data_IF_044328930148
#
_entry.id   IF_044328930148
#
_cell.length_a   1.000
_cell.length_b   1.000
_cell.length_c   1.000
_cell.angle_alpha   90.00
_cell.angle_beta   90.00
_cell.angle_gamma   90.00
#
_symmetry.space_group_name_H-M   'P 1'
#
loop_
_entity.id
_entity.type
_entity.pdbx_description
1 polymer ?
#
# COMPACT_ATOMS: atom_id res chain seq x y z
N UNK A 1 -2.26 -13.93 -18.76
CA UNK A 1 -1.82 -13.11 -18.43
C UNK A 1 -2.70 -13.17 -16.96
N UNK A 2 -2.72 -13.30 -15.82
CA UNK A 2 -3.24 -13.43 -14.32
C UNK A 2 -4.00 -12.32 -14.62
N UNK A 3 -5.51 -11.70 -14.65
CA UNK A 3 -6.16 -11.08 -14.35
C UNK A 3 -7.22 -11.26 -13.44
N UNK A 4 -7.63 -10.42 -12.51
CA UNK A 4 -9.06 -10.04 -11.38
C UNK A 4 -9.71 -9.84 -11.98
N UNK A 5 -11.18 -10.02 -11.79
CA UNK A 5 -12.37 -8.94 -12.20
C UNK A 5 -12.60 -8.75 -11.17
N UNK A 6 -12.75 -7.66 -10.88
CA UNK A 6 -13.89 -6.57 -10.04
C UNK A 6 -14.75 -5.86 -10.60
N UNK A 7 -16.28 -5.98 -10.49
CA UNK A 7 -17.16 -4.88 -10.87
C UNK A 7 -16.61 -4.32 -12.33
N UNK A 8 -16.04 -5.36 -13.59
CA UNK A 8 -15.23 -4.48 -14.61
C UNK A 8 -14.10 -4.25 -14.88
N UNK A 9 -13.09 -3.56 -13.77
CA UNK A 9 -12.22 -3.56 -13.92
C UNK A 9 -11.37 -4.83 -13.32
N UNK A 10 -10.05 -4.54 -14.87
CA UNK A 10 -9.13 -6.08 -14.23
C UNK A 10 -8.28 -5.62 -13.70
N UNK A 11 -8.07 -6.02 -12.33
CA UNK A 11 -6.66 -6.35 -11.41
C UNK A 11 -5.28 -7.07 -12.46
N UNK A 12 -4.47 -6.56 -11.93
CA UNK A 12 -3.04 -7.65 -12.54
C UNK A 12 -2.87 -8.24 -10.94
N UNK A 13 -1.98 -9.45 -11.46
CA UNK A 13 -1.44 -10.27 -10.34
C UNK A 13 -0.65 -11.23 -10.85
N UNK A 14 0.62 -11.62 -9.79
CA UNK A 14 1.63 -12.68 -9.77
C UNK A 14 1.28 -13.79 -8.81
N UNK A 15 2.03 -14.37 -8.70
CA UNK A 15 2.06 -15.68 -7.19
C UNK A 15 3.25 -16.49 -7.89
N UNK A 16 4.37 -16.29 -6.50
CA UNK A 16 5.13 -17.09 -6.77
C UNK A 16 5.47 -17.64 -5.08
N UNK A 17 6.47 -18.81 -5.09
CA UNK A 17 6.40 -19.41 -4.25
C UNK A 17 5.23 -20.56 -3.51
N UNK A 18 5.60 -20.85 -2.90
CA UNK A 18 4.90 -21.79 -2.13
C UNK A 18 4.47 -22.10 -0.55
N UNK A 19 3.68 -22.17 0.01
CA UNK A 19 3.69 -22.48 1.45
C UNK A 19 1.91 -20.96 1.92
N UNK A 20 1.90 -20.93 2.94
CA UNK A 20 0.88 -20.05 3.46
C UNK A 20 0.67 -18.52 2.85
N UNK A 21 -0.82 -18.41 2.33
CA UNK A 21 -0.64 -17.22 1.50
C UNK A 21 -0.63 -15.72 2.33
N UNK A 22 0.40 -15.30 1.28
CA UNK A 22 0.99 -13.77 2.06
C UNK A 22 0.59 -12.92 0.26
N UNK A 23 -0.27 -12.08 0.93
CA UNK A 23 -0.51 -10.85 -0.13
C UNK A 23 0.67 -9.54 -0.06
N UNK A 24 0.66 -9.11 -1.07
CA UNK A 24 1.38 -7.79 -1.10
C UNK A 24 0.85 -6.99 -1.55
N UNK A 25 0.62 -5.59 -1.34
CA UNK A 25 -0.01 -4.45 -1.55
C UNK A 25 0.73 -2.90 -1.15
N UNK A 26 1.36 -2.58 -2.75
CA UNK A 26 2.06 -1.93 -2.83
C UNK A 26 1.13 -0.04 -2.66
N UNK A 27 2.06 0.57 -1.96
CA UNK A 27 1.24 2.39 -1.99
C UNK A 27 1.45 2.74 -3.29
N UNK A 28 0.76 4.01 -3.01
CA UNK A 28 0.53 4.69 -4.40
C UNK A 28 2.11 5.35 -5.36
N UNK A 29 2.14 5.54 -6.50
CA UNK A 29 3.01 5.16 -7.66
C UNK A 29 3.77 4.00 -7.81
N UNK A 30 3.38 2.86 -6.86
CA UNK A 30 4.16 1.67 -6.71
C UNK A 30 3.63 0.56 -7.88
N UNK A 31 3.77 -0.81 -8.35
CA UNK A 31 3.38 -1.69 -8.94
C UNK A 31 4.36 -2.67 -8.14
N UNK A 32 3.47 -4.00 -9.19
CA UNK A 32 4.45 -5.44 -8.32
C UNK A 32 5.98 -5.54 -8.03
N UNK A 33 6.45 -4.27 -9.22
CA UNK A 33 8.29 -4.76 -9.46
C UNK A 33 8.51 -3.54 -8.12
N UNK A 34 7.79 -2.98 -7.24
CA UNK A 34 8.31 -2.48 -5.95
C UNK A 34 8.42 -3.14 -5.37
N UNK A 35 8.02 -5.05 -4.63
CA UNK A 35 7.74 -5.45 -3.75
C UNK A 35 9.27 -6.78 -4.44
N UNK A 36 9.44 -6.78 -6.00
CA UNK A 36 10.54 -7.90 -6.63
C UNK A 36 11.86 -6.73 -6.73
N UNK A 37 11.36 -5.74 -7.03
CA UNK A 37 12.69 -4.81 -7.34
C UNK A 37 13.27 -4.77 -5.96
N UNK A 38 13.05 -4.40 -4.67
CA UNK A 38 13.97 -4.07 -3.15
C UNK A 38 14.30 -5.43 -2.89
N UNK A 39 13.67 -6.90 -3.17
CA UNK A 39 13.98 -8.12 -3.14
C UNK A 39 13.20 -8.76 -1.53
N UNK A 40 12.00 -8.07 -1.61
CA UNK A 40 11.10 -8.79 -0.78
C UNK A 40 10.42 -10.20 -1.01
N UNK A 41 9.98 -10.23 -2.55
CA UNK A 41 9.55 -11.58 -2.67
C UNK A 41 10.66 -12.65 -2.81
N UNK A 42 12.04 -12.27 -2.91
CA UNK A 42 12.97 -13.10 -2.58
C UNK A 42 13.30 -13.67 -1.44
N UNK A 43 12.99 -13.02 -0.43
CA UNK A 43 13.20 -13.30 0.86
C UNK A 43 11.92 -14.23 1.37
N UNK A 44 10.63 -13.96 0.91
CA UNK A 44 9.19 -14.52 1.04
C UNK A 44 9.18 -15.62 0.71
N UNK A 45 9.23 -16.07 -0.94
CA UNK A 45 8.97 -17.24 -1.81
C UNK A 45 9.04 -18.41 -1.35
N UNK A 46 10.15 -18.76 -0.44
CA UNK A 46 10.60 -20.02 -0.01
C UNK A 46 9.92 -20.16 1.43
N UNK A 47 9.25 -19.38 1.42
CA UNK A 47 8.33 -20.21 2.90
C UNK A 47 6.51 -19.26 3.05
N UNK A 48 6.42 -18.74 1.86
CA UNK A 48 5.16 -18.15 1.52
C UNK A 48 4.60 -18.31 -0.31
N UNK A 49 3.14 -18.25 -0.09
CA UNK A 49 2.84 -18.10 -1.81
C UNK A 49 2.58 -16.75 -1.46
N UNK A 50 3.32 -15.82 -2.53
CA UNK A 50 3.15 -14.92 -2.07
C UNK A 50 2.81 -14.38 -3.66
N UNK A 51 1.50 -13.27 -3.14
CA UNK A 51 0.45 -12.99 -3.95
C UNK A 51 0.61 -11.70 -4.22
N UNK A 52 1.04 -11.22 -5.14
CA UNK A 52 1.27 -9.22 -5.66
C UNK A 52 0.64 -9.06 -6.81
N UNK A 53 0.24 -7.87 -6.67
CA UNK A 53 -1.16 -7.07 -7.16
C UNK A 53 -0.59 -5.71 -7.81
N UNK A 54 -1.19 -5.51 -9.06
CA UNK A 54 -0.95 -3.90 -9.17
C UNK A 54 -2.86 -3.19 -8.88
N UNK A 55 -2.19 -2.47 -8.02
CA UNK A 55 -3.75 -1.91 -7.56
C UNK A 55 -4.23 -1.22 -8.76
N UNK A 56 -5.70 -0.89 -8.65
CA UNK A 56 -6.27 0.21 -9.95
C UNK A 56 -5.60 1.34 -10.08
N UNK A 57 -5.28 1.56 -11.31
CA UNK A 57 -5.13 3.09 -11.55
C UNK A 57 -3.19 3.09 -11.27
N UNK A 58 -2.29 1.47 -11.70
CA UNK A 58 -1.25 1.09 -11.46
C UNK A 58 -1.04 -0.27 -12.31
N UNK A 59 0.34 0.21 -12.51
CA UNK A 59 1.06 -0.93 -13.78
C UNK A 59 0.51 -1.72 -14.56
N UNK A 60 -0.06 -2.58 -14.56
CA UNK A 60 -0.95 -3.33 -15.66
C UNK A 60 -2.22 -3.87 -15.75
N UNK A 61 -2.63 -3.72 -14.32
CA UNK A 61 -4.27 -2.87 -13.68
C UNK A 61 -4.69 -1.77 -14.78
N UNK A 62 -6.28 -1.91 -14.76
CA UNK A 62 -6.53 -0.88 -15.39
C UNK A 62 -6.74 0.59 -14.55
N UNK A 63 -6.63 1.60 -15.19
CA UNK A 63 -6.60 2.73 -14.85
C UNK A 63 -7.47 3.72 -15.49
N UNK A 64 -8.83 3.35 -14.12
CA UNK A 64 -9.87 5.14 -14.09
C UNK A 64 -9.33 6.09 -14.25
N UNK A 65 -10.02 6.79 -14.47
CA UNK A 65 -9.99 8.81 -14.11
C UNK A 65 -10.83 9.60 -13.29
N UNK A 66 -11.92 8.46 -12.68
CA UNK A 66 -12.67 8.94 -12.12
C UNK A 66 -12.36 8.84 -10.83
N UNK A 67 -12.42 10.03 -9.68
CA UNK A 67 -11.92 9.83 -8.25
C UNK A 67 -12.71 9.15 -7.65
N UNK A 68 -13.93 8.55 -7.92
CA UNK A 68 -14.93 7.77 -7.08
C UNK A 68 -14.69 6.39 -7.34
N UNK A 69 -13.56 6.08 -8.41
CA UNK A 69 -13.08 4.72 -8.53
C UNK A 69 -12.60 4.38 -7.50
N UNK A 70 -11.57 5.25 -7.14
CA UNK A 70 -10.67 4.99 -5.59
C UNK A 70 -11.26 4.61 -4.76
N UNK A 71 -12.29 4.97 -4.40
CA UNK A 71 -12.94 4.15 -3.35
C UNK A 71 -12.36 3.15 -2.20
N UNK A 72 -11.83 3.09 -1.42
CA UNK A 72 -11.64 2.15 -0.81
C UNK A 72 -12.05 0.76 -0.36
N UNK A 73 -12.97 0.42 -0.49
CA UNK A 73 -14.43 -0.64 -1.10
C UNK A 73 -14.12 -1.05 -2.17
N UNK A 74 -13.82 -0.24 -3.39
CA UNK A 74 -13.76 -0.98 -4.10
C UNK A 74 -11.78 -1.38 -4.15
N UNK A 75 -11.48 -0.80 -3.83
CA UNK A 75 -10.04 -1.70 -3.75
C UNK A 75 -10.06 -2.17 -2.78
N UNK A 76 -10.58 -2.51 -1.46
CA UNK A 76 -10.82 -3.95 -0.74
C UNK A 76 -11.36 -5.23 -1.96
N UNK A 77 -11.93 -4.59 -2.37
CA UNK A 77 -12.54 -5.77 -3.38
C UNK A 77 -12.21 -6.11 -4.78
N UNK A 78 -10.91 -5.36 -4.70
CA UNK A 78 -9.89 -5.87 -5.68
C UNK A 78 -8.94 -6.72 -5.30
N UNK A 79 -8.80 -6.56 -3.79
CA UNK A 79 -8.14 -7.80 -3.60
C UNK A 79 -9.09 -9.07 -2.75
N UNK A 80 -9.80 -9.00 -2.85
CA UNK A 80 -10.80 -10.04 -2.60
C UNK A 80 -10.98 -10.88 -4.36
N UNK A 81 -10.89 -10.14 -5.34
CA UNK A 81 -11.09 -10.45 -6.41
C UNK A 81 -9.64 -11.37 -6.98
N UNK A 82 -8.54 -10.92 -6.86
CA UNK A 82 -7.57 -11.65 -6.60
C UNK A 82 -7.25 -12.84 -5.60
N UNK A 83 -7.57 -12.42 -4.63
CA UNK A 83 -7.92 -13.98 -3.93
C UNK A 83 -8.77 -15.16 -4.41
N UNK A 84 -9.92 -14.64 -4.67
CA UNK A 84 -10.81 -15.08 -5.09
C UNK A 84 -10.40 -16.23 -6.29
N UNK A 85 -9.52 -15.32 -7.14
CA UNK A 85 -8.62 -15.95 -8.45
C UNK A 85 -7.84 -16.69 -8.36
N UNK A 86 -7.19 -16.71 -7.32
CA UNK A 86 -6.05 -17.92 -6.82
C UNK A 86 -6.68 -18.72 -5.88
N UNK A 87 -7.90 -18.83 -5.44
CA UNK A 87 -8.81 -19.83 -4.81
C UNK A 87 -8.41 -19.72 -3.45
N UNK A 88 -7.77 -18.90 -2.91
CA UNK A 88 -7.38 -18.58 -1.36
C UNK A 88 -8.02 -18.00 -0.55
N UNK A 89 -8.57 -18.51 0.48
CA UNK A 89 -9.97 -17.99 1.59
C UNK A 89 -9.50 -17.12 2.23
N UNK A 90 -8.50 -17.32 2.77
CA UNK A 90 -7.52 -16.57 3.60
C UNK A 90 -6.43 -16.14 3.84
N UNK A 91 -5.47 -15.05 4.06
CA UNK A 91 -4.40 -14.86 3.63
C UNK A 91 -3.85 -14.03 4.95
N UNK A 92 -2.62 -13.89 5.03
CA UNK A 92 -1.91 -13.05 5.65
C UNK A 92 -1.66 -11.62 4.65
N UNK A 93 -1.50 -10.47 5.12
CA UNK A 93 -1.75 -9.11 4.33
C UNK A 93 -0.72 -8.49 4.45
N UNK A 94 0.15 -7.97 4.09
CA UNK A 94 0.97 -6.75 4.44
C UNK A 94 1.21 -5.63 2.99
N UNK A 95 0.61 -4.89 3.49
CA UNK A 95 0.42 -3.23 2.80
C UNK A 95 1.47 -2.18 3.21
N UNK A 96 2.21 -1.08 2.00
CA UNK A 96 2.52 -0.26 2.40
C UNK A 96 1.73 0.92 2.27
N UNK A 97 1.95 2.09 2.78
CA UNK A 97 1.05 3.27 2.41
C UNK A 97 0.01 3.31 2.11
N UNK A 98 -1.16 3.43 0.54
CA UNK A 98 -2.04 3.18 0.14
C UNK A 98 -2.36 1.48 0.12
N UNK A 99 -1.66 0.98 0.02
CA UNK A 99 -1.43 -0.34 0.45
C UNK A 99 -2.18 -0.56 1.55
N UNK A 100 -1.23 0.16 2.71
CA UNK A 100 -1.70 -0.17 4.01
C UNK A 100 -2.90 0.05 4.48
N UNK A 101 -3.48 1.18 4.19
CA UNK A 101 -4.60 1.86 4.27
C UNK A 101 -5.68 0.85 3.49
N UNK A 102 -5.79 -0.14 2.69
CA UNK A 102 -6.21 -0.95 1.57
C UNK A 102 -6.28 -2.18 2.66
N UNK A 103 -5.29 -2.74 3.69
CA UNK A 103 -5.37 -3.56 4.55
C UNK A 103 -6.04 -3.34 5.60
N UNK A 104 -6.04 -1.97 6.03
CA UNK A 104 -7.27 -1.98 7.08
C UNK A 104 -8.72 -1.83 6.69
N UNK A 105 -8.58 -1.61 5.68
CA UNK A 105 -10.48 -1.47 5.01
C UNK A 105 -10.66 -3.25 4.86
N UNK A 106 -9.68 -3.93 4.70
CA UNK A 106 -9.67 -5.42 4.52
C UNK A 106 -10.21 -5.70 6.42
N UNK A 107 -9.51 -5.21 6.70
CA UNK A 107 -9.86 -6.04 8.40
C UNK A 107 -11.31 -5.36 8.86
N UNK A 108 -11.50 -4.36 8.32
CA UNK A 108 -12.45 -3.89 8.76
C UNK A 108 -13.36 -4.62 8.17
N UNK A 109 -14.23 -4.70 7.07
CA UNK A 109 -15.08 -4.88 6.09
C UNK A 109 -14.95 -6.91 5.98
N UNK A 110 -13.86 -7.86 6.23
CA UNK A 110 -13.76 -8.20 5.47
C UNK A 110 -12.81 -9.46 6.43
N UNK A 111 -12.81 -9.21 7.97
CA UNK A 111 -11.99 -9.64 8.43
C UNK A 111 -11.74 -11.36 8.51
N UNK A 112 -12.66 -11.79 8.27
CA UNK A 112 -12.58 -13.55 8.24
C UNK A 112 -11.78 -14.29 7.08
N UNK A 113 -11.47 -13.18 5.67
CA UNK A 113 -10.64 -13.42 4.86
C UNK A 113 -8.78 -12.81 5.01
N UNK A 114 -8.66 -12.48 6.40
CA UNK A 114 -7.72 -12.50 6.95
C UNK A 114 -6.37 -13.20 8.08
N UNK A 115 -5.75 -13.27 8.04
CA UNK A 115 -4.33 -14.35 8.97
C UNK A 115 -4.48 -13.17 9.86
N UNK A 116 -3.51 -12.49 9.49
CA UNK A 116 -2.98 -11.17 9.81
C UNK A 116 -2.62 -9.99 9.32
N UNK A 117 -2.21 -8.30 9.43
CA UNK A 117 -1.93 -7.62 8.78
C UNK A 117 -0.55 -7.17 9.35
N UNK A 118 0.05 -6.64 8.21
CA UNK A 118 1.70 -6.20 8.29
C UNK A 118 1.61 -4.72 7.63
N UNK A 119 1.50 -3.42 8.33
CA UNK A 119 0.90 -1.99 7.53
C UNK A 119 2.65 -1.41 7.93
N UNK A 120 2.94 -0.95 6.66
CA UNK A 120 4.29 -0.11 6.49
C UNK A 120 3.68 1.06 6.14
N UNK A 121 4.32 2.39 7.05
CA UNK A 121 4.12 4.13 6.40
C UNK A 121 2.50 4.06 6.10
N UNK A 122 1.42 3.45 7.36
CA UNK A 122 0.01 4.03 6.88
C UNK A 122 -0.55 4.36 7.69
N UNK A 123 -1.20 5.47 7.60
CA UNK A 123 -1.87 6.33 8.79
C UNK A 123 -3.45 6.69 8.13
N UNK A 124 -4.33 6.76 9.14
CA UNK A 124 -5.81 7.32 8.97
C UNK A 124 -6.00 9.17 9.35
N UNK A 125 -5.96 9.85 8.11
CA UNK A 125 -6.31 11.03 8.70
C UNK A 125 -7.89 11.44 7.66
N UNK A 126 -7.77 12.50 9.12
CA UNK A 126 -9.42 13.29 8.28
C UNK A 126 -9.02 13.86 6.71
N UNK A 127 -10.07 13.41 5.68
CA UNK A 127 -10.17 14.03 4.78
C UNK A 127 -10.18 15.70 4.87
N UNK A 128 -9.28 15.92 4.26
CA UNK A 128 -9.11 17.64 3.93
C UNK A 128 -10.54 18.58 3.60
N UNK A 129 -10.71 19.04 4.02
CA UNK A 129 -12.07 20.35 3.10
C UNK A 129 -11.32 20.76 1.87
N UNK A 130 -12.38 20.54 0.53
CA UNK A 130 -12.03 21.16 -0.72
C UNK A 130 -11.40 22.20 -1.02
N UNK A 131 -11.62 23.41 0.01
CA UNK A 131 -11.08 24.66 0.20
C UNK A 131 -9.69 24.67 0.80
N UNK A 132 -8.88 23.58 1.22
CA UNK A 132 -7.52 23.23 1.71
C UNK A 132 -6.72 23.11 0.77
N UNK A 133 -5.97 23.78 0.25
CA UNK A 133 -4.63 23.42 -0.84
C UNK A 133 -4.45 21.71 -0.71
N UNK A 134 -4.59 21.03 -1.65
CA UNK A 134 -4.10 19.71 -1.76
C UNK A 134 -2.23 19.62 -0.73
N UNK A 135 -2.21 18.23 -0.91
CA UNK A 135 -0.90 17.80 -0.68
C UNK A 135 0.11 18.20 -1.87
N UNK A 136 1.29 17.90 -1.64
CA UNK A 136 2.61 18.15 -2.25
C UNK A 136 2.30 17.09 -3.83
N UNK A 137 2.04 15.97 -3.30
CA UNK A 137 2.33 14.83 -4.86
C UNK A 137 1.12 15.14 -5.85
N UNK A 138 -0.44 15.58 -4.85
CA UNK A 138 -1.29 15.78 -5.92
C UNK A 138 -1.40 17.06 -6.86
N UNK A 139 -0.22 17.80 -5.99
CA UNK A 139 -0.03 19.23 -7.12
C UNK A 139 1.41 18.47 -7.66
N UNK A 140 2.08 18.00 -8.06
CA UNK A 140 2.86 17.68 -8.65
C UNK A 140 2.27 16.37 -10.00
N UNK A 141 1.30 15.78 -9.51
CA UNK A 141 0.72 15.00 -10.66
C UNK A 141 -0.14 15.56 -11.71
N UNK A 142 -1.08 16.85 -11.01
CA UNK A 142 -2.38 17.90 -11.55
C UNK A 142 -0.77 18.54 -12.56
N UNK A 143 0.22 18.70 -12.25
CA UNK A 143 1.62 19.93 -13.09
C UNK A 143 1.85 18.52 -13.92
N UNK A 144 2.23 16.98 -13.90
CA UNK A 144 2.65 16.40 -14.58
C UNK A 144 1.65 16.16 -16.16
N UNK A 145 0.00 16.04 -15.36
CA UNK A 145 -0.81 15.84 -16.51
C UNK A 145 -0.35 17.18 -17.99
N UNK A 146 0.11 18.64 -17.45
CA UNK A 146 0.24 19.75 -18.18
C UNK A 146 1.33 19.84 -19.02
N UNK A 147 3.08 18.82 -18.38
CA UNK A 147 3.60 19.11 -18.67
C UNK A 147 4.85 17.79 -19.14
N UNK A 148 3.98 16.53 -18.62
CA UNK A 148 4.62 15.67 -18.99
C UNK A 148 5.35 14.91 -17.34
N UNK A 149 5.76 13.74 -17.82
CA UNK A 149 6.34 12.42 -16.50
C UNK A 149 7.94 13.08 -16.56
N UNK A 150 8.25 13.72 -17.21
CA UNK A 150 9.46 14.20 -17.25
C UNK A 150 9.42 15.14 -15.96
N UNK A 151 8.82 15.93 -16.17
CA UNK A 151 8.11 17.28 -14.69
C UNK A 151 7.61 16.53 -13.70
N UNK A 152 7.16 15.37 -13.46
CA UNK A 152 6.63 14.61 -12.07
C UNK A 152 8.11 13.97 -11.46
N UNK A 153 8.62 13.58 -12.49
CA UNK A 153 10.15 13.03 -12.11
C UNK A 153 11.35 14.09 -11.90
N UNK A 154 11.50 15.18 -11.93
CA UNK A 154 12.06 16.51 -11.35
C UNK A 154 11.44 16.82 -10.03
N UNK A 155 9.97 16.92 -9.70
CA UNK A 155 9.56 17.28 -9.01
C UNK A 155 9.54 16.41 -7.64
N UNK A 156 8.88 15.36 -8.15
CA UNK A 156 9.50 13.80 -7.05
C UNK A 156 10.90 13.95 -6.42
N UNK A 157 11.82 14.30 -7.15
CA UNK A 157 13.24 14.11 -7.10
C UNK A 157 13.45 15.87 -5.81
N UNK A 158 12.66 16.58 -6.48
CA UNK A 158 13.21 17.75 -5.29
C UNK A 158 12.33 17.38 -4.12
N UNK A 159 11.22 16.46 -4.02
CA UNK A 159 10.55 16.48 -3.13
C UNK A 159 11.22 15.50 -2.12
N UNK A 160 11.79 14.59 -2.52
CA UNK A 160 12.46 13.24 -1.98
C UNK A 160 14.48 13.75 -1.43
N UNK A 161 14.70 14.39 -2.46
CA UNK A 161 15.96 14.91 -2.32
C UNK A 161 16.91 13.93 -2.99
N UNK A 162 16.27 12.83 -3.25
CA UNK A 162 16.92 11.72 -4.74
C UNK A 162 16.12 10.82 -4.58
N UNK A 163 16.10 9.93 -5.86
CA UNK A 163 14.89 8.86 -6.48
C UNK A 163 15.67 7.62 -6.62
N UNK A 164 15.71 6.59 -6.76
CA UNK A 164 16.16 5.31 -7.41
C UNK A 164 16.44 5.02 -8.88
N UNK A 165 16.51 4.86 -9.67
CA UNK A 165 16.73 4.11 -10.64
C UNK A 165 15.28 3.88 -11.18
N UNK A 166 15.26 2.38 -10.26
CA UNK A 166 13.68 1.84 -10.46
C UNK A 166 12.18 2.66 -10.32
N UNK A 167 12.72 3.38 -9.14
CA UNK A 167 11.52 4.22 -8.84
C UNK A 167 11.19 5.19 -10.21
N UNK A 168 12.27 5.84 -10.73
CA UNK A 168 12.30 6.59 -11.77
C UNK A 168 11.71 5.72 -13.05
N UNK A 169 11.69 4.58 -13.38
CA UNK A 169 11.15 3.65 -14.05
C UNK A 169 9.71 3.34 -13.76
N UNK A 170 9.56 3.23 -12.94
CA UNK A 170 8.22 2.95 -12.32
C UNK A 170 7.14 4.44 -12.73
N UNK A 171 7.90 5.27 -12.45
CA UNK A 171 6.89 7.30 -12.53
C UNK A 171 6.59 7.41 -13.87
N UNK A 172 7.59 6.56 -14.74
CA UNK A 172 7.15 6.98 -16.11
C UNK A 172 6.69 5.60 -17.05
N UNK A 173 5.76 4.85 -16.00
CA UNK A 173 5.19 4.29 -16.42
C UNK A 173 3.73 4.22 -15.79
N UNK A 174 3.71 5.46 -14.89
CA UNK A 174 2.59 5.73 -14.95
C UNK A 174 1.53 6.60 -15.44
N UNK A 175 -0.10 6.01 -15.69
CA UNK A 175 -0.97 7.21 -15.80
C UNK A 175 -1.05 8.23 -15.16
N UNK A 176 -0.78 9.47 -15.38
CA UNK A 176 -1.05 10.63 -14.81
C UNK A 176 -1.90 11.11 -14.58
N UNK A 177 -3.29 11.03 -15.47
CA UNK A 177 -4.56 11.20 -14.77
C UNK A 177 -5.18 10.01 -13.85
N UNK A 178 -4.71 9.05 -14.11
CA UNK A 178 -5.61 8.21 -13.11
C UNK A 178 -4.04 8.47 -11.63
N UNK A 179 -3.73 8.77 -12.11
CA UNK A 179 -2.65 9.31 -10.12
C UNK A 179 -2.58 10.61 -10.34
N UNK A 180 -3.58 11.21 -10.75
CA UNK A 180 -4.56 12.72 -10.35
C UNK A 180 -5.90 12.17 -9.51
N UNK A 181 -6.49 11.04 -9.81
CA UNK A 181 -7.68 10.99 -9.29
C UNK A 181 -7.28 9.97 -8.01
N UNK A 182 -6.50 9.20 -8.01
CA UNK A 182 -5.72 8.39 -6.50
C UNK A 182 -5.63 9.86 -5.66
N UNK A 183 -4.62 10.30 -6.76
CA UNK A 183 -4.34 11.34 -4.75
C UNK A 183 -5.47 12.21 -4.87
N UNK A 184 -6.15 12.81 -5.64
CA UNK A 184 -7.48 13.43 -5.45
C UNK A 184 -8.47 12.52 -4.07
N UNK A 185 -8.57 11.62 -4.52
CA UNK A 185 -9.37 10.77 -3.09
C UNK A 185 -8.82 10.24 -2.05
N UNK A 186 -7.43 10.22 -1.70
CA UNK A 186 -6.39 10.20 -0.96
C UNK A 186 -6.59 11.49 -0.18
N UNK A 187 -6.65 12.68 -0.50
CA UNK A 187 -6.53 14.07 -0.58
C UNK A 187 -7.69 14.57 0.44
N UNK A 188 -9.10 14.28 -0.13
CA UNK A 188 -10.26 14.58 -0.12
C UNK A 188 -11.52 13.89 0.39
N UNK A 189 -11.56 12.42 0.17
CA UNK A 189 -12.09 11.38 -0.07
C UNK A 189 -11.88 10.32 0.78
N UNK A 190 -10.72 9.75 1.09
CA UNK A 190 -10.42 8.91 1.91
C UNK A 190 -11.08 8.86 3.69
N UNK A 191 -11.88 8.06 3.61
CA UNK A 191 -12.68 8.25 5.08
C UNK A 191 -11.27 8.09 6.61
N UNK A 192 -11.16 8.91 7.67
CA UNK A 192 -10.84 8.74 8.50
C UNK A 192 -11.37 7.32 8.98
N UNK A 193 -10.74 6.18 9.15
CA UNK A 193 -10.92 5.00 9.39
C UNK A 193 -10.44 4.68 11.44
N UNK A 194 -9.54 5.52 12.23
CA UNK A 194 -9.46 5.58 12.98
C UNK A 194 -9.40 4.67 13.92
N UNK A 195 -11.30 4.90 14.48
CA UNK A 195 -12.13 4.33 15.44
C UNK A 195 -12.33 3.13 15.15
N UNK A 196 -12.30 2.45 13.97
CA UNK A 196 -12.89 1.28 13.25
C UNK A 196 -11.75 0.64 13.43
N UNK A 197 -10.35 1.09 13.60
CA UNK A 197 -8.90 0.49 13.72
C UNK A 197 -8.86 0.01 15.42
N UNK A 198 -9.49 0.71 16.26
CA UNK A 198 -9.23 0.02 17.51
C UNK A 198 -10.15 -1.41 17.73
N UNK A 199 -10.78 -1.46 17.04
CA UNK A 199 -11.62 -2.62 17.29
C UNK A 199 -11.36 -3.89 16.33
N UNK A 200 -10.21 -3.84 15.63
CA UNK A 200 -9.53 -5.01 14.81
C UNK A 200 -8.75 -5.95 15.63
N UNK A 201 -9.31 -6.86 15.53
CA UNK A 201 -8.89 -8.16 16.88
C UNK A 201 -8.04 -8.99 15.86
N UNK A 202 -7.70 -8.65 14.99
CA UNK A 202 -6.31 -9.48 14.37
C UNK A 202 -4.80 -8.97 14.68
N UNK A 203 -4.04 -10.23 14.58
CA UNK A 203 -2.94 -9.25 15.23
C UNK A 203 -2.03 -8.99 14.14
N UNK A 204 -1.67 -7.52 14.23
CA UNK A 204 -1.15 -6.21 13.55
C UNK A 204 0.31 -6.11 13.79
N UNK A 205 1.27 -5.78 12.58
CA UNK A 205 2.78 -5.40 13.08
C UNK A 205 2.26 -3.88 12.15
N UNK A 206 2.66 -3.10 13.24
CA UNK A 206 2.84 -1.61 12.40
C UNK A 206 4.42 -1.04 12.20
N UNK A 207 4.58 -0.73 11.50
CA UNK A 207 6.40 0.06 11.10
C UNK A 207 6.15 1.20 10.41
N UNK A 208 7.30 2.33 10.80
CA UNK A 208 7.30 3.11 10.14
C UNK A 208 8.91 3.79 9.95
N UNK A 209 8.91 4.67 9.17
CA UNK A 209 10.05 5.39 9.83
C UNK A 209 10.14 6.62 10.95
N UNK A 210 11.08 7.00 12.22
CA UNK A 210 10.77 7.92 12.74
C UNK A 210 11.02 9.11 12.43
N UNK A 211 11.38 9.57 10.67
CA UNK A 211 11.37 10.98 9.59
C UNK A 211 9.77 10.69 9.20
N UNK A 212 9.13 9.83 9.16
CA UNK A 212 7.67 10.19 8.86
C UNK A 212 6.57 10.15 10.14
N UNK A 213 6.98 11.42 10.56
CA UNK A 213 5.97 11.26 11.77
C UNK A 213 4.78 11.16 11.82
N UNK A 214 3.96 11.17 10.87
CA UNK A 214 2.67 11.26 10.83
C UNK A 214 2.17 9.64 10.97
N UNK A 215 2.51 8.58 9.79
CA UNK A 215 2.81 7.21 10.15
C UNK A 215 3.62 6.80 11.38
N UNK A 216 4.42 6.86 11.13
CA UNK A 216 4.90 6.73 12.84
C UNK A 216 4.40 6.94 14.42
N UNK A 217 3.48 8.18 14.40
CA UNK A 217 2.88 8.47 15.27
C UNK A 217 1.65 7.42 15.50
N UNK A 218 0.99 7.28 14.45
CA UNK A 218 -0.29 6.93 13.92
C UNK A 218 0.24 5.15 14.44
N UNK A 219 1.14 4.31 13.68
CA UNK A 219 1.89 2.98 14.10
C UNK A 219 1.77 2.81 15.83
N UNK A 220 2.30 3.93 16.60
CA UNK A 220 2.79 3.90 18.17
C UNK A 220 1.55 3.88 18.59
N UNK A 221 0.51 4.99 18.55
CA UNK A 221 -0.91 4.84 19.22
C UNK A 221 -1.76 3.86 18.53
N UNK A 222 -1.53 3.31 17.86
CA UNK A 222 -2.21 2.21 17.38
C UNK A 222 -1.88 0.53 18.12
N UNK A 223 -0.58 0.58 17.95
CA UNK A 223 -0.36 -0.54 18.92
C UNK A 223 -0.07 -1.00 20.54
N UNK A 224 -0.45 0.95 20.95
CA UNK A 224 -0.84 0.93 22.26
C UNK A 224 -2.03 1.01 22.68
N UNK A 225 -2.77 1.05 21.82
CA UNK A 225 -4.44 1.00 22.31
C UNK A 225 -4.86 -0.66 21.84
N UNK A 226 -4.24 -1.36 21.00
CA UNK A 226 -4.94 -2.46 19.91
C UNK A 226 -4.35 -3.35 21.01
N UNK A 227 -5.46 -4.43 21.02
CA UNK A 227 -5.53 -5.98 21.88
C UNK A 227 -3.71 -6.95 21.32
N UNK A 228 -3.70 -6.69 20.02
CA UNK A 228 -2.79 -7.99 19.15
C UNK A 228 -1.95 -6.48 18.27
N UNK A 229 -1.88 -5.82 18.45
CA UNK A 229 -0.58 -4.87 17.51
C UNK A 229 0.63 -5.04 18.33
N UNK A 230 1.54 -4.81 17.65
CA UNK A 230 2.76 -4.51 17.83
C UNK A 230 3.25 -3.51 16.55
N UNK A 231 4.38 -2.16 17.17
CA UNK A 231 5.13 -1.29 16.67
C UNK A 231 6.64 -1.58 16.23
N UNK A 232 6.97 -1.46 15.19
CA UNK A 232 8.36 -1.06 14.67
C UNK A 232 8.52 0.11 14.15
N UNK A 233 9.74 0.86 15.05
CA UNK A 233 10.41 1.77 14.23
C UNK A 233 11.48 1.67 13.57
N UNK A 234 11.54 2.72 12.40
CA UNK A 234 13.07 2.40 11.78
C UNK A 234 13.58 3.73 11.46
N UNK A 235 14.77 3.52 11.94
CA UNK A 235 15.31 4.99 12.91
C UNK A 235 15.91 5.35 12.02
N UNK A 236 15.89 6.83 11.53
CA UNK A 236 16.27 7.78 10.72
C UNK A 236 15.50 7.90 9.37
N UNK A 237 15.17 6.80 8.85
CA UNK A 237 14.11 6.69 8.16
C UNK A 237 12.70 7.76 7.53
N UNK A 238 12.90 8.71 6.27
CA UNK A 238 11.19 9.05 6.13
C UNK A 238 10.32 7.48 5.29
N UNK A 239 9.50 8.35 5.09
CA UNK A 239 8.61 7.62 4.04
C UNK A 239 8.76 6.62 2.74
N UNK A 240 9.77 7.19 2.03
CA UNK A 240 10.23 6.63 1.10
C UNK A 240 11.80 5.71 1.50
N UNK A 241 12.60 6.48 2.30
CA UNK A 241 13.65 5.68 2.94
C UNK A 241 13.10 4.31 3.82
N UNK A 242 11.65 4.14 4.35
CA UNK A 242 11.44 3.14 4.99
C UNK A 242 10.42 1.89 4.64
N UNK A 243 9.94 2.54 3.22
CA UNK A 243 9.38 1.39 1.91
C UNK A 243 10.11 0.71 1.21
N UNK A 244 11.52 0.73 1.37
CA UNK A 244 12.77 0.21 0.57
C UNK A 244 13.84 -0.47 1.60
N UNK A 245 13.40 -0.22 2.99
CA UNK A 245 14.25 -1.16 4.27
C UNK A 245 14.00 -2.60 4.20
N UNK A 246 14.42 -2.99 3.43
CA UNK A 246 13.75 -4.73 3.33
C UNK A 246 14.67 -5.66 4.15
N UNK A 247 15.88 -5.28 3.82
CA UNK A 247 16.78 -5.64 5.25
C UNK A 247 16.81 -5.27 6.44
N UNK A 248 15.90 -4.58 6.84
CA UNK A 248 15.40 -4.02 9.15
C UNK A 248 14.32 -4.50 8.86
N UNK A 249 13.14 -4.82 7.71
CA UNK A 249 11.87 -5.07 7.91
C UNK A 249 11.27 -6.18 7.70
N UNK A 250 12.17 -7.12 7.26
CA UNK A 250 11.75 -8.32 6.33
C UNK A 250 11.99 -9.37 7.45
N UNK A 251 12.93 -9.30 8.25
CA UNK A 251 13.42 -10.04 9.63
C UNK A 251 12.16 -9.93 10.56
N UNK A 252 11.47 -8.49 10.79
CA UNK A 252 10.55 -8.79 11.86
C UNK A 252 9.38 -8.71 11.63
N UNK A 253 9.07 -8.96 10.16
CA UNK A 253 7.63 -9.42 9.40
C UNK A 253 8.04 -11.29 9.94
N UNK A 254 8.77 -11.50 9.30
CA UNK A 254 8.61 -13.13 9.23
C UNK A 254 8.69 -13.58 10.84
N UNK A 255 9.39 -12.85 11.64
CA UNK A 255 9.54 -13.15 13.62
C UNK A 255 7.88 -12.91 13.94
N UNK A 256 7.44 -11.94 13.36
CA UNK A 256 5.75 -11.64 13.51
C UNK A 256 4.82 -13.16 13.19
N UNK A 257 5.08 -13.39 11.57
CA UNK A 257 4.23 -14.21 11.11
C UNK A 257 4.29 -15.39 12.08
N UNK A 258 6.15 -16.21 11.76
CA UNK A 258 6.04 -17.51 12.93
C UNK A 258 5.58 -17.11 14.40
N UNK A 259 5.07 -16.35 14.85
CA UNK A 259 4.25 -16.19 16.61
C UNK A 259 2.93 -16.75 16.12
N UNK A 260 2.80 -16.31 15.12
CA UNK A 260 0.91 -16.83 14.70
C UNK A 260 0.70 -18.54 14.47
N UNK A 261 2.17 -18.86 13.73
CA UNK A 261 1.93 -20.75 13.49
C UNK A 261 1.81 -21.40 14.37
#
# INVERSE_FOLDING_TARGET
MPFANNQGTKIYYEVEGQGPPLILAHGATGNTTFWTGYGYVDRLKDKYSVILFDARGHGKSDTPHEVESYDYRLMVGDVIAVMDSVEVTKAHYWGYSMGGNTGLGMAIHCPERLFSLVLGGTSTEEPLDKSVEPGRTLKIFRRGVQEGVDRVIEDMRALAGSITPQYEERLRGLDLQAMVAVFEYLNYHQPSLENEVLEIELPCLFYAGDADEDCHKFGQEMAAQMRNARFYSLPGLDHVGASDATEQIVPQVLAFLADLE
#
